data_IF_769798723950
#
_entry.id   IF_769798723950
#
_cell.length_a   1.000
_cell.length_b   1.000
_cell.length_c   1.000
_cell.angle_alpha   90.00
_cell.angle_beta   90.00
_cell.angle_gamma   90.00
#
_symmetry.space_group_name_H-M   'P 1'
#
loop_
_entity.id
_entity.type
_entity.pdbx_description
1 polymer ?
#
# COMPACT_ATOMS: atom_id res chain seq x y z
N UNK A 1 -6.35 16.27 -4.45
CA UNK A 1 -5.19 15.11 -3.86
C UNK A 1 -5.24 13.57 -4.31
N UNK A 2 -4.73 13.50 -5.73
CA UNK A 2 -5.01 12.67 -6.36
C UNK A 2 -4.37 11.03 -5.64
N UNK A 3 -5.58 10.57 -5.24
CA UNK A 3 -5.19 9.29 -4.68
C UNK A 3 -4.19 8.03 -5.22
N UNK A 4 -4.49 8.50 -6.81
CA UNK A 4 -3.53 7.78 -7.99
C UNK A 4 -2.08 7.99 -7.67
N UNK A 5 -2.12 9.17 -7.23
CA UNK A 5 -0.50 9.36 -7.49
C UNK A 5 0.44 8.72 -6.68
N UNK A 6 2.03 8.39 -7.11
CA UNK A 6 2.97 8.19 -6.28
C UNK A 6 3.09 8.53 -5.38
N UNK A 7 2.92 9.80 -4.85
CA UNK A 7 3.90 11.28 -4.01
C UNK A 7 2.75 11.04 -2.92
N UNK A 8 1.75 10.15 -3.40
CA UNK A 8 0.26 10.36 -2.20
C UNK A 8 0.48 9.73 -0.84
N UNK A 9 1.10 10.40 0.47
CA UNK A 9 1.43 9.36 1.32
C UNK A 9 -0.16 8.91 1.79
N UNK A 10 -0.02 7.37 2.35
CA UNK A 10 -0.98 6.32 2.23
C UNK A 10 -0.71 6.06 4.10
N UNK A 11 -0.15 5.92 4.11
CA UNK A 11 0.28 5.60 5.81
C UNK A 11 0.61 6.97 6.57
N UNK A 12 -0.14 7.68 6.68
CA UNK A 12 0.16 9.04 7.46
C UNK A 12 1.28 9.11 8.90
N UNK A 13 1.29 7.69 9.76
CA UNK A 13 1.84 7.06 10.97
C UNK A 13 3.36 6.82 10.61
N UNK A 14 3.31 6.08 9.17
CA UNK A 14 4.93 5.95 8.87
C UNK A 14 5.60 6.57 7.79
N UNK A 15 4.76 7.26 7.39
CA UNK A 15 5.06 8.13 6.07
C UNK A 15 5.28 7.33 5.08
N UNK A 16 4.80 6.48 4.70
CA UNK A 16 4.63 5.64 3.40
C UNK A 16 4.04 6.40 1.91
N UNK A 17 4.55 6.13 1.15
CA UNK A 17 3.82 6.61 -0.12
C UNK A 17 3.19 5.08 -1.14
N UNK A 18 2.58 5.69 -2.14
CA UNK A 18 1.72 5.07 -3.19
C UNK A 18 3.23 4.35 -3.73
N UNK A 19 4.00 5.36 -3.96
CA UNK A 19 5.02 4.45 -5.06
C UNK A 19 5.92 3.51 -4.11
N UNK A 20 6.00 3.65 -2.78
CA UNK A 20 6.61 3.05 -2.06
C UNK A 20 5.87 1.92 -1.65
N UNK A 21 4.59 1.30 -1.63
CA UNK A 21 3.73 0.13 -2.05
C UNK A 21 3.43 -0.50 -2.92
N UNK A 22 3.57 -0.08 -3.89
CA UNK A 22 3.52 -0.26 -5.42
C UNK A 22 4.60 -1.05 -5.79
N UNK A 23 5.71 -0.63 -5.98
CA UNK A 23 7.25 -0.91 -5.55
C UNK A 23 7.46 -2.25 -4.95
N UNK A 24 6.85 -2.33 -3.74
CA UNK A 24 7.24 -3.28 -2.68
C UNK A 24 6.39 -4.52 -2.81
N UNK A 25 5.04 -4.61 -3.35
CA UNK A 25 4.16 -5.15 -4.47
C UNK A 25 4.40 -6.34 -5.39
N UNK A 26 4.99 -5.06 -6.21
CA UNK A 26 5.70 -5.85 -7.22
C UNK A 26 6.68 -6.66 -7.27
N UNK A 27 7.62 -6.26 -6.04
CA UNK A 27 9.48 -6.69 -6.39
C UNK A 27 8.96 -7.96 -5.30
N UNK A 28 8.13 -8.21 -4.52
CA UNK A 28 7.88 -8.83 -3.37
C UNK A 28 6.45 -9.95 -3.82
N UNK A 29 5.55 -9.97 -5.21
CA UNK A 29 4.49 -10.52 -4.89
C UNK A 29 3.70 -10.33 -4.58
N UNK A 30 3.48 -9.86 -3.74
CA UNK A 30 2.10 -9.26 -2.50
C UNK A 30 1.03 -9.28 -3.44
N UNK A 31 0.22 -10.70 -2.90
CA UNK A 31 -1.15 -10.79 -3.45
C UNK A 31 -2.27 -10.27 -2.24
N UNK A 32 -2.15 -10.23 -1.04
CA UNK A 32 -2.61 -9.98 0.16
C UNK A 32 -2.48 -9.01 1.33
N UNK A 33 -3.71 -8.36 1.74
CA UNK A 33 -3.41 -7.24 2.23
C UNK A 33 -2.20 -7.36 3.92
N UNK A 34 -2.81 -8.65 3.99
CA UNK A 34 -2.31 -9.06 5.59
C UNK A 34 -0.73 -8.98 5.64
N UNK A 35 -0.25 -9.71 4.74
CA UNK A 35 1.17 -9.73 4.25
C UNK A 35 1.85 -8.69 3.67
N UNK A 36 1.01 -7.41 3.35
CA UNK A 36 1.34 -6.24 2.85
C UNK A 36 1.84 -5.35 4.32
N UNK A 37 0.59 -5.57 5.25
CA UNK A 37 0.48 -4.85 6.08
C UNK A 37 2.37 -5.32 7.26
N UNK A 38 1.97 -6.74 7.26
CA UNK A 38 2.62 -7.31 7.97
C UNK A 38 4.32 -6.62 7.49
N UNK A 39 4.65 -6.97 6.39
CA UNK A 39 6.04 -6.83 5.75
C UNK A 39 6.66 -5.53 5.54
N UNK A 40 5.55 -4.52 5.32
CA UNK A 40 5.87 -2.83 5.27
C UNK A 40 5.92 -2.57 6.57
N UNK A 41 5.23 -2.49 8.07
CA UNK A 41 4.90 -1.96 9.49
C UNK A 41 3.69 -1.28 9.28
N UNK A 42 2.65 -1.46 8.20
CA UNK A 42 1.71 -0.28 8.16
C UNK A 42 0.69 -0.59 8.28
N UNK A 43 -0.78 0.30 8.68
CA UNK A 43 -1.88 -0.51 8.76
C UNK A 43 -1.86 -1.25 10.08
N UNK A 44 -1.22 -1.33 11.05
CA UNK A 44 -1.34 -1.62 12.69
C UNK A 44 -1.14 -1.20 13.68
N UNK A 45 -0.67 0.09 13.39
CA UNK A 45 -1.07 1.75 14.22
C UNK A 45 -2.39 2.16 14.22
N UNK A 46 -2.85 3.05 13.36
CA UNK A 46 -4.11 3.40 13.38
C UNK A 46 -4.86 2.68 12.67
N UNK A 47 -5.06 2.04 11.31
CA UNK A 47 -5.50 1.30 10.22
C UNK A 47 -6.31 2.04 9.55
N UNK A 48 -6.09 3.07 9.24
CA UNK A 48 -6.77 4.27 8.57
C UNK A 48 -6.43 4.13 7.29
N UNK A 49 -5.18 3.44 6.89
CA UNK A 49 -4.61 3.34 5.71
C UNK A 49 -5.26 2.08 4.96
N UNK A 50 -5.49 0.92 5.70
CA UNK A 50 -6.08 -0.29 5.15
C UNK A 50 -6.73 -0.30 3.89
N UNK A 51 -7.79 0.49 3.84
CA UNK A 51 -8.50 0.83 2.40
C UNK A 51 -7.65 1.15 1.24
N UNK A 52 -7.15 1.82 1.38
CA UNK A 52 -6.44 2.85 0.63
C UNK A 52 -4.83 1.57 0.24
N UNK A 53 -4.63 0.87 1.35
CA UNK A 53 -3.55 0.13 0.70
C UNK A 53 -4.17 -1.64 -0.12
N UNK A 54 -5.76 -1.88 0.32
CA UNK A 54 -6.37 -3.08 -0.46
C UNK A 54 -6.85 -2.29 -1.55
N UNK A 55 -7.13 -1.17 -1.67
CA UNK A 55 -7.23 -0.59 -3.54
C UNK A 55 -5.87 -0.57 -4.19
N UNK A 56 -4.56 -0.34 -3.62
CA UNK A 56 -3.15 -0.24 -4.33
C UNK A 56 -3.16 -2.08 -4.71
N UNK A 57 -2.87 -2.79 -3.88
CA UNK A 57 -3.12 -3.93 -4.35
C UNK A 57 -4.00 -4.63 -5.12
N UNK A 58 -5.13 -4.04 -5.18
CA UNK A 58 -6.03 -4.59 -6.43
C UNK A 58 -5.72 -4.07 -8.04
N UNK A 59 -5.42 -2.88 -7.81
CA UNK A 59 -5.11 -1.98 -8.90
C UNK A 59 -3.55 -2.40 -9.51
N UNK A 60 -2.77 -3.06 -8.67
CA UNK A 60 -1.33 -4.09 -9.12
C UNK A 60 -1.30 -5.30 -9.38
N UNK A 61 -2.78 -5.80 -8.66
CA UNK A 61 -3.05 -7.36 -9.17
C UNK A 61 -3.88 -7.27 -10.79
N UNK A 62 -4.45 -6.52 -10.93
CA UNK A 62 -5.38 -6.09 -12.31
C UNK A 62 -4.52 -5.47 -13.60
N UNK A 63 -3.42 -5.00 -13.56
CA UNK A 63 -2.19 -4.50 -14.28
C UNK A 63 -1.31 -5.94 -14.42
N UNK A 64 -1.24 -6.67 -13.76
CA UNK A 64 -0.07 -8.22 -13.96
C UNK A 64 -0.77 -9.43 -15.43
#
# INVERSE_FOLDING_TARGET
MDKKSREYEVCLCHHVTRGEVEDFIREHQITDLKTLCESMDVGNKCGGCREDLDMILSDCAAEA
#
